data_IF_770030689805
#
_entry.id   IF_770030689805
#
_cell.length_a   1.000
_cell.length_b   1.000
_cell.length_c   1.000
_cell.angle_alpha   90.00
_cell.angle_beta   90.00
_cell.angle_gamma   90.00
#
_symmetry.space_group_name_H-M   'P 1'
#
loop_
_entity.id
_entity.type
_entity.pdbx_description
1 polymer ?
#
# COMPACT_ATOMS: atom_id res chain seq x y z
N UNK A 1 -33.10 -3.94 40.53
CA UNK A 1 -31.67 -4.05 39.57
C UNK A 1 -32.43 -3.96 38.46
N UNK A 2 -32.12 -2.46 38.08
CA UNK A 2 -32.32 -2.91 36.50
C UNK A 2 -30.85 -3.31 35.61
N UNK A 3 -30.72 -4.16 34.74
CA UNK A 3 -29.89 -4.72 34.33
C UNK A 3 -30.02 -3.90 32.65
N UNK A 4 -29.05 -2.64 32.68
CA UNK A 4 -28.72 -1.93 31.39
C UNK A 4 -28.43 -3.02 29.88
N UNK A 5 -29.11 -2.83 28.72
CA UNK A 5 -28.64 -3.64 27.99
C UNK A 5 -26.86 -3.22 27.54
N UNK A 6 -25.99 -3.92 27.81
CA UNK A 6 -24.58 -3.38 27.04
C UNK A 6 -24.73 -3.20 25.49
N UNK A 7 -25.39 -2.11 25.30
CA UNK A 7 -25.39 -2.04 24.16
C UNK A 7 -23.83 -2.53 23.41
N UNK A 8 -23.42 -3.76 22.83
CA UNK A 8 -22.65 -3.66 21.99
C UNK A 8 -22.49 -2.39 21.00
N UNK A 9 -21.33 -1.39 21.09
CA UNK A 9 -21.21 -0.70 20.01
C UNK A 9 -20.64 -1.66 18.34
N UNK A 10 -21.28 -0.97 17.80
CA UNK A 10 -20.67 -1.26 16.36
C UNK A 10 -19.01 -0.70 16.37
N UNK A 11 -18.37 -2.07 16.45
CA UNK A 11 -17.30 -1.46 16.11
C UNK A 11 -16.87 -0.62 15.04
N UNK A 12 -17.03 0.38 15.14
CA UNK A 12 -16.41 0.98 13.69
C UNK A 12 -15.28 0.55 12.84
N UNK A 13 -15.59 -0.30 11.98
CA UNK A 13 -14.63 -1.18 10.95
C UNK A 13 -13.23 0.30 10.44
N UNK A 14 -13.19 1.12 11.13
CA UNK A 14 -11.84 1.88 11.47
C UNK A 14 -10.63 0.88 10.33
N UNK A 15 -10.62 1.49 8.90
CA UNK A 15 -9.55 0.92 7.73
C UNK A 15 -8.72 -0.37 8.26
N UNK A 16 -9.51 -1.39 9.12
CA UNK A 16 -8.41 -2.64 9.62
C UNK A 16 -7.86 -2.84 8.50
N UNK A 17 -6.14 -2.67 8.87
CA UNK A 17 -5.03 -3.08 8.30
C UNK A 17 -5.40 -4.55 7.42
N UNK A 18 -5.02 -4.48 6.13
CA UNK A 18 -5.14 -5.94 5.53
C UNK A 18 -4.25 -6.87 6.09
N UNK A 19 -4.81 -8.17 6.11
CA UNK A 19 -3.93 -9.38 6.89
C UNK A 19 -2.79 -9.56 5.72
N UNK A 20 -2.03 -9.67 6.20
CA UNK A 20 -0.37 -10.20 5.15
C UNK A 20 -0.30 -11.12 4.16
N UNK A 21 -0.30 -10.81 2.96
CA UNK A 21 -0.03 -11.30 1.90
C UNK A 21 0.99 -12.35 1.81
N UNK A 22 0.73 -13.94 1.46
CA UNK A 22 1.28 -15.11 1.93
C UNK A 22 1.67 -15.59 0.20
N UNK A 23 1.06 -15.00 -0.94
CA UNK A 23 1.29 -15.30 -2.32
C UNK A 23 -0.08 -15.72 -2.92
N UNK A 24 -1.21 -15.86 -1.95
CA UNK A 24 -2.43 -16.62 -2.56
C UNK A 24 -3.52 -15.29 -2.34
N UNK A 25 -4.71 -16.43 -2.98
CA UNK A 25 -5.69 -14.74 -3.40
C UNK A 25 -5.46 -13.57 -3.73
N UNK A 26 -4.61 -13.34 -4.53
CA UNK A 26 -4.12 -12.00 -4.80
C UNK A 26 -4.51 -10.93 -4.97
N UNK A 27 -5.98 -11.14 -5.64
CA UNK A 27 -6.87 -10.30 -6.41
C UNK A 27 -7.56 -9.75 -5.01
N UNK A 28 -7.72 -10.68 -3.60
CA UNK A 28 -8.36 -9.93 -2.81
C UNK A 28 -7.76 -9.12 -1.87
N UNK A 29 -5.94 -9.54 -1.58
CA UNK A 29 -5.59 -8.84 -1.02
C UNK A 29 -4.98 -7.51 -1.56
N UNK A 30 -5.07 -7.27 -3.18
CA UNK A 30 -4.42 -5.91 -3.74
C UNK A 30 -5.60 -4.82 -4.00
N UNK A 31 -7.06 -5.53 -3.97
CA UNK A 31 -8.00 -4.51 -3.11
C UNK A 31 -8.16 -3.90 -1.91
N UNK A 32 -7.91 -5.03 -0.77
CA UNK A 32 -8.18 -4.45 0.09
C UNK A 32 -6.61 -3.71 0.75
N UNK A 33 -5.77 -3.78 0.33
CA UNK A 33 -4.62 -2.93 0.60
C UNK A 33 -4.52 -1.70 -0.42
N UNK A 34 -5.32 -1.77 -1.27
CA UNK A 34 -5.21 0.04 -2.37
C UNK A 34 -6.30 0.63 -1.47
N UNK A 35 -7.36 -0.12 -1.45
CA UNK A 35 -8.86 0.56 -0.40
C UNK A 35 -7.99 1.15 1.34
N UNK A 36 -7.14 0.24 1.94
CA UNK A 36 -6.23 0.75 2.95
C UNK A 36 -5.20 1.90 2.68
N UNK A 37 -4.67 2.17 1.40
CA UNK A 37 -4.24 3.03 1.87
C UNK A 37 -4.67 4.81 0.29
N UNK A 38 -5.75 4.01 0.08
CA UNK A 38 -6.64 4.89 0.07
C UNK A 38 -7.32 6.08 1.17
N UNK A 39 -7.26 5.30 2.33
CA UNK A 39 -7.88 6.01 3.21
C UNK A 39 -6.80 6.53 3.95
N UNK A 40 -5.48 6.18 3.84
CA UNK A 40 -4.49 6.80 4.11
C UNK A 40 -4.09 8.28 3.43
N UNK A 41 -4.62 8.03 1.87
CA UNK A 41 -4.12 9.38 1.06
C UNK A 41 -2.82 9.09 0.53
N UNK A 42 -2.47 7.45 0.60
CA UNK A 42 -1.07 7.46 -0.30
C UNK A 42 -1.40 6.67 -1.64
N UNK A 43 -2.56 6.42 -1.73
CA UNK A 43 -2.72 5.56 -3.28
C UNK A 43 -1.98 6.01 -4.63
N UNK A 44 -1.83 7.37 -4.50
CA UNK A 44 -1.46 8.11 -5.48
C UNK A 44 0.22 7.91 -6.09
N UNK A 45 0.86 7.43 -5.10
CA UNK A 45 2.34 6.84 -5.22
C UNK A 45 2.16 5.92 -5.87
N UNK A 46 1.11 5.12 -6.18
CA UNK A 46 1.16 3.89 -6.94
C UNK A 46 1.03 3.84 -8.12
N UNK A 47 0.55 5.26 -8.54
CA UNK A 47 0.50 5.48 -10.17
C UNK A 47 1.45 7.44 -10.69
N UNK A 48 1.15 8.36 -10.08
CA UNK A 48 1.94 9.34 -9.95
C UNK A 48 3.62 9.13 -10.23
N UNK A 49 3.80 10.33 -10.77
CA UNK A 49 5.21 10.55 -10.73
C UNK A 49 5.98 11.39 -10.06
N UNK A 50 7.34 11.37 -8.93
CA UNK A 50 7.67 12.18 -8.83
C UNK A 50 7.53 13.31 -9.58
N UNK A 51 7.58 14.64 -8.60
CA UNK A 51 7.40 15.82 -8.98
C UNK A 51 9.18 16.38 -9.71
N UNK A 52 8.91 17.04 -10.74
CA UNK A 52 10.47 17.16 -11.35
C UNK A 52 11.26 18.54 -10.62
N UNK A 53 12.42 18.76 -10.62
CA UNK A 53 13.80 19.57 -10.16
C UNK A 53 14.62 19.55 -10.66
N UNK A 54 15.07 20.58 -11.16
CA UNK A 54 16.11 20.81 -11.93
C UNK A 54 17.29 21.25 -10.94
N UNK A 55 18.46 20.55 -11.63
CA UNK A 55 19.88 21.02 -10.77
C UNK A 55 20.40 22.08 -10.52
N UNK A 56 20.69 22.55 -9.66
CA UNK A 56 20.59 24.57 -8.89
C UNK A 56 19.22 24.94 -8.58
N UNK A 57 17.68 23.86 -8.68
CA UNK A 57 16.76 25.13 -8.13
C UNK A 57 16.77 25.29 -6.59
N UNK A 58 16.31 26.19 -6.56
CA UNK A 58 16.48 27.69 -5.25
C UNK A 58 15.35 27.88 -5.07
N UNK A 59 14.20 27.10 -5.66
CA UNK A 59 12.80 27.50 -4.88
C UNK A 59 12.62 26.47 -3.82
N UNK A 60 12.00 27.23 -2.85
CA UNK A 60 11.96 26.04 -1.62
C UNK A 60 10.69 25.70 -1.49
N UNK A 61 9.76 26.26 -2.23
CA UNK A 61 8.43 25.48 -2.21
C UNK A 61 8.85 23.98 -3.26
N UNK A 62 9.56 23.91 -4.60
CA UNK A 62 9.75 23.15 -5.62
C UNK A 62 10.53 21.98 -4.66
N UNK A 63 11.45 21.96 -3.17
CA UNK A 63 12.14 21.34 -2.72
C UNK A 63 11.65 20.54 -1.61
N UNK A 64 10.68 21.31 -0.65
CA UNK A 64 9.45 21.36 -0.30
C UNK A 64 8.57 20.37 -0.55
N UNK A 65 7.97 20.15 -1.93
CA UNK A 65 7.02 19.25 -2.85
C UNK A 65 7.94 17.90 -2.82
N UNK A 66 9.43 17.94 -3.32
CA UNK A 66 9.78 16.77 -3.34
C UNK A 66 10.06 15.95 -1.76
N UNK A 67 10.27 16.55 -1.00
CA UNK A 67 10.76 16.01 0.21
C UNK A 67 9.56 15.63 1.24
N UNK A 68 8.28 16.47 0.87
CA UNK A 68 7.29 15.44 1.24
C UNK A 68 6.75 14.74 -0.15
N UNK A 69 7.06 14.42 -1.19
CA UNK A 69 7.16 13.25 -1.87
C UNK A 69 7.96 12.08 -1.64
N UNK A 70 8.96 12.56 -1.07
CA UNK A 70 9.57 10.95 -0.89
C UNK A 70 9.48 10.59 0.23
N UNK A 71 8.92 11.53 1.09
CA UNK A 71 8.32 10.89 2.38
C UNK A 71 7.20 10.17 2.42
N UNK A 72 6.08 11.05 1.43
CA UNK A 72 4.93 9.87 1.15
C UNK A 72 5.28 8.59 0.43
N UNK A 73 5.97 8.76 -0.24
CA UNK A 73 6.21 7.27 -1.36
C UNK A 73 7.42 6.52 -0.16
N UNK A 74 7.93 6.42 0.81
CA UNK A 74 8.54 5.73 1.50
C UNK A 74 7.29 4.99 2.71
N UNK A 75 6.49 5.74 2.94
CA UNK A 75 5.45 5.88 3.91
C UNK A 75 4.94 4.30 2.87
N UNK A 76 4.14 5.25 1.91
CA UNK A 76 3.15 4.31 1.09
C UNK A 76 4.25 2.57 0.62
N UNK A 77 5.15 2.83 0.17
CA UNK A 77 5.99 1.55 0.18
C UNK A 77 6.01 0.77 1.81
N UNK A 78 6.51 1.12 2.44
CA UNK A 78 6.49 0.84 3.94
C UNK A 78 5.01 -0.17 4.34
N UNK A 79 4.08 1.05 4.05
CA UNK A 79 3.04 -0.16 4.44
C UNK A 79 2.30 -0.90 3.55
N UNK A 80 2.65 -1.27 2.07
CA UNK A 80 2.91 -2.27 1.48
C UNK A 80 3.44 -3.46 2.02
N UNK A 81 5.00 -3.02 2.37
CA UNK A 81 5.73 -4.39 2.54
C UNK A 81 5.21 -4.57 3.61
N UNK A 82 4.86 -3.85 4.94
CA UNK A 82 4.48 -4.72 6.04
C UNK A 82 3.11 -5.34 5.69
N UNK A 83 2.32 -5.08 5.00
CA UNK A 83 1.16 -5.95 4.10
C UNK A 83 1.88 -6.96 3.61
N UNK A 84 3.01 -7.62 3.34
CA UNK A 84 3.39 -9.02 3.08
C UNK A 84 3.95 -10.12 3.99
N UNK A 85 4.04 -11.63 3.84
CA UNK A 85 4.92 -12.41 4.60
C UNK A 85 6.17 -11.66 4.27
N UNK A 86 6.96 -12.52 5.77
CA UNK A 86 8.14 -12.07 5.70
C UNK A 86 9.22 -12.48 4.63
N UNK A 87 8.71 -13.63 4.12
CA UNK A 87 9.40 -14.00 3.15
C UNK A 87 9.49 -13.33 1.34
N UNK A 88 8.19 -12.86 1.43
CA UNK A 88 7.54 -11.97 0.59
C UNK A 88 8.76 -10.33 0.99
N UNK A 89 8.83 -9.82 2.27
CA UNK A 89 9.51 -8.84 2.45
C UNK A 89 10.39 -8.77 1.79
N UNK A 90 11.24 -9.81 1.84
CA UNK A 90 12.65 -10.22 1.67
C UNK A 90 12.92 -9.86 0.46
N UNK A 91 12.49 -10.73 -0.34
CA UNK A 91 12.43 -10.62 -1.76
C UNK A 91 12.40 -9.09 -2.28
N UNK A 92 10.95 -8.16 -1.57
CA UNK A 92 10.72 -6.98 -2.65
C UNK A 92 11.27 -5.99 -2.02
N UNK A 93 11.74 -5.85 -0.48
CA UNK A 93 12.20 -4.88 0.27
C UNK A 93 13.46 -3.76 -0.57
N UNK A 94 13.93 -4.36 -1.85
CA UNK A 94 14.78 -3.76 -2.80
C UNK A 94 14.34 -2.67 -3.68
N UNK A 95 12.79 -2.74 -3.50
CA UNK A 95 12.20 -1.62 -4.42
C UNK A 95 12.39 -0.21 -3.97
N UNK A 96 13.05 0.37 -4.98
CA UNK A 96 13.21 1.96 -5.18
C UNK A 96 11.60 3.03 -4.49
N UNK A 97 10.73 2.50 -5.22
CA UNK A 97 9.67 3.65 -5.15
C UNK A 97 8.43 2.27 -4.58
N UNK A 98 7.32 2.99 -3.88
CA UNK A 98 5.81 2.26 -3.82
C UNK A 98 5.16 1.93 -5.23
N UNK A 99 5.67 2.54 -6.39
CA UNK A 99 4.61 2.28 -7.37
C UNK A 99 5.80 1.27 -7.97
N UNK A 100 7.05 0.89 -8.25
CA UNK A 100 7.84 -0.20 -8.39
C UNK A 100 7.34 -1.17 -7.48
N UNK A 101 7.39 -1.24 -6.56
CA UNK A 101 6.87 -2.51 -5.77
C UNK A 101 5.72 -2.94 -6.34
N UNK A 102 4.93 -2.03 -6.43
CA UNK A 102 3.22 -2.58 -6.45
C UNK A 102 3.20 -2.68 -8.30
N UNK A 103 3.86 -2.39 -9.31
CA UNK A 103 3.94 -3.18 -10.33
C UNK A 103 4.52 -4.79 -10.63
N UNK A 104 5.27 -4.66 -9.61
CA UNK A 104 6.26 -5.97 -9.62
C UNK A 104 5.29 -7.50 -9.04
N UNK A 105 4.62 -6.78 -7.77
CA UNK A 105 3.98 -7.61 -7.16
C UNK A 105 2.26 -8.11 -8.50
N UNK A 106 1.97 -6.47 -8.94
CA UNK A 106 0.94 -7.15 -9.90
C UNK A 106 1.81 -7.89 -11.55
N UNK A 107 2.35 -7.60 -11.57
CA UNK A 107 3.01 -8.78 -12.85
C UNK A 107 3.53 -10.16 -11.91
N UNK A 108 3.97 -10.29 -11.29
CA UNK A 108 4.09 -11.55 -10.62
C UNK A 108 2.73 -12.58 -10.39
N UNK A 109 1.45 -11.62 -9.89
CA UNK A 109 0.55 -12.30 -9.24
C UNK A 109 -0.87 -11.86 -9.53
N UNK A 110 -0.94 -11.12 -11.01
CA UNK A 110 -1.88 -10.70 -11.30
C UNK A 110 -2.19 -12.31 -12.99
N UNK A 111 -1.23 -13.04 -13.02
CA UNK A 111 -0.92 -13.70 -14.07
C UNK A 111 -1.22 -15.52 -13.84
N UNK A 112 -1.04 -15.46 -12.38
CA UNK A 112 -0.58 -16.54 -11.66
C UNK A 112 -2.39 -17.41 -10.86
N UNK A 113 -3.01 -15.91 -10.60
CA UNK A 113 -4.08 -16.03 -10.25
C UNK A 113 -5.50 -16.70 -11.29
N UNK A 114 -5.26 -15.63 -12.48
CA UNK A 114 -6.12 -17.16 -14.01
C UNK A 114 -6.03 -18.14 -14.41
N UNK A 115 -4.73 -19.05 -13.93
CA UNK A 115 -4.46 -20.42 -13.81
C UNK A 115 -4.76 -21.26 -13.07
N UNK A 116 -5.28 -20.60 -11.98
CA UNK A 116 -6.06 -21.72 -11.01
C UNK A 116 -7.45 -22.48 -10.95
N UNK A 117 -7.78 -21.39 -12.11
CA UNK A 117 -9.96 -21.85 -12.69
C UNK A 117 -9.81 -22.70 -13.45
N UNK A 118 -9.05 -23.22 -13.71
CA UNK A 118 -8.90 -24.39 -15.17
C UNK A 118 -8.13 -25.74 -14.71
N UNK A 119 -8.24 -26.08 -13.29
CA UNK A 119 -7.79 -27.55 -13.29
C UNK A 119 -9.26 -28.05 -12.68
#
# INVERSE_FOLDING_TARGET
MVVQPHVAQPVAAQGERPEKFSGTEFKRWHQKMLFYLTTLNLARFLSEEAPVVSEGETDTQKRAAMDAWVHGDFLCRNYILNGLSDTLYNVYSSAKTARALWESLEKKYKTEDAGLRNS
#
